data_IF_441561648623
#
_entry.id   IF_441561648623
#
_cell.length_a   1.000
_cell.length_b   1.000
_cell.length_c   1.000
_cell.angle_alpha   90.00
_cell.angle_beta   90.00
_cell.angle_gamma   90.00
#
_symmetry.space_group_name_H-M   'P 1'
#
loop_
_entity.id
_entity.type
_entity.pdbx_description
1 polymer ?
#
# COMPACT_ATOMS: atom_id res chain seq x y z
N UNK A 1 -57.60 -41.57 -28.29
CA UNK A 1 -57.67 -39.89 -28.56
C UNK A 1 -56.10 -39.22 -28.18
N UNK A 2 -55.41 -38.48 -28.77
CA UNK A 2 -54.57 -37.80 -29.18
C UNK A 2 -54.16 -37.37 -27.61
N UNK A 3 -53.35 -37.09 -27.10
CA UNK A 3 -52.39 -36.72 -26.47
C UNK A 3 -51.18 -36.01 -27.46
N UNK A 4 -50.85 -35.13 -27.72
CA UNK A 4 -49.60 -34.23 -28.20
C UNK A 4 -48.54 -34.07 -27.49
N UNK A 5 -47.54 -33.62 -28.21
CA UNK A 5 -46.51 -33.44 -28.12
C UNK A 5 -46.16 -32.38 -26.89
N UNK A 6 -45.33 -32.38 -26.10
CA UNK A 6 -44.54 -31.24 -25.62
C UNK A 6 -43.01 -31.88 -25.08
N UNK A 7 -42.07 -32.09 -25.96
CA UNK A 7 -41.00 -31.49 -25.83
C UNK A 7 -40.48 -30.57 -25.58
N UNK A 8 -40.06 -30.41 -23.87
CA UNK A 8 -39.42 -29.47 -23.52
C UNK A 8 -37.84 -29.61 -23.57
N UNK A 9 -37.14 -28.66 -24.58
CA UNK A 9 -35.61 -28.32 -24.77
C UNK A 9 -35.21 -28.35 -23.87
N UNK A 10 -34.03 -28.64 -23.19
CA UNK A 10 -33.19 -28.78 -21.87
C UNK A 10 -32.82 -26.88 -22.32
N UNK A 11 -33.33 -25.78 -21.96
CA UNK A 11 -32.52 -24.70 -21.89
C UNK A 11 -31.21 -24.48 -21.66
N UNK A 12 -30.02 -24.20 -22.56
CA UNK A 12 -28.99 -23.71 -22.11
C UNK A 12 -28.82 -23.02 -20.88
N UNK A 13 -28.68 -23.13 -19.87
CA UNK A 13 -28.15 -22.55 -18.56
C UNK A 13 -26.92 -21.30 -19.19
N UNK A 14 -26.55 -20.88 -20.46
CA UNK A 14 -24.94 -20.75 -20.44
C UNK A 14 -24.58 -19.38 -19.60
N UNK A 15 -25.20 -19.46 -18.18
CA UNK A 15 -24.46 -18.61 -16.78
C UNK A 15 -23.79 -19.60 -16.10
N UNK A 16 -22.10 -19.45 -17.03
CA UNK A 16 -21.04 -19.55 -16.08
C UNK A 16 -20.65 -18.33 -15.68
N UNK A 17 -21.11 -17.74 -14.66
CA UNK A 17 -20.99 -16.93 -13.90
C UNK A 17 -19.20 -17.01 -13.92
N UNK A 18 -18.52 -16.17 -14.14
CA UNK A 18 -17.30 -16.03 -14.28
C UNK A 18 -16.87 -16.23 -12.63
N UNK A 19 -16.60 -17.48 -12.18
CA UNK A 19 -15.62 -17.31 -11.57
C UNK A 19 -14.62 -16.67 -11.24
N UNK A 20 -14.78 -15.67 -10.24
CA UNK A 20 -13.72 -14.99 -10.24
C UNK A 20 -12.73 -15.15 -10.14
N UNK A 21 -11.33 -15.14 -11.18
CA UNK A 21 -10.41 -15.86 -11.14
C UNK A 21 -9.77 -15.56 -9.68
N UNK A 22 -9.45 -16.48 -9.27
CA UNK A 22 -8.62 -16.29 -7.94
C UNK A 22 -7.47 -15.26 -7.96
N UNK A 23 -6.82 -14.19 -7.14
CA UNK A 23 -5.89 -13.20 -7.68
C UNK A 23 -4.66 -14.00 -7.92
N UNK A 24 -4.86 -13.51 -9.38
CA UNK A 24 -2.72 -13.73 -9.41
C UNK A 24 -1.55 -13.43 -8.52
N UNK A 25 -1.85 -13.76 -7.13
CA UNK A 25 -0.78 -13.08 -6.16
C UNK A 25 0.55 -13.46 -6.75
N UNK A 26 0.78 -14.34 -7.88
CA UNK A 26 2.35 -14.54 -7.76
C UNK A 26 2.51 -13.29 -9.11
N UNK A 27 1.85 -13.54 -10.36
CA UNK A 27 2.00 -12.62 -10.89
C UNK A 27 2.70 -10.74 -10.33
N UNK A 28 1.72 -10.71 -9.35
CA UNK A 28 1.59 -9.45 -8.32
C UNK A 28 3.02 -9.29 -8.00
N UNK A 29 3.32 -10.24 -7.10
CA UNK A 29 4.50 -9.93 -6.33
C UNK A 29 5.53 -10.18 -7.47
N UNK A 30 5.79 -10.44 -8.86
CA UNK A 30 6.40 -10.48 -9.62
C UNK A 30 6.79 -9.36 -10.00
N UNK A 31 5.28 -8.73 -10.35
CA UNK A 31 5.41 -7.30 -11.09
C UNK A 31 5.88 -6.36 -9.97
N UNK A 32 5.81 -6.24 -8.82
CA UNK A 32 6.25 -5.53 -7.49
C UNK A 32 7.79 -5.70 -6.76
N UNK A 33 7.76 -7.41 -7.37
CA UNK A 33 9.68 -7.18 -7.28
C UNK A 33 9.47 -8.07 -5.81
N UNK A 34 8.29 -8.39 -5.15
CA UNK A 34 8.21 -8.54 -3.63
C UNK A 34 8.92 -10.18 -3.29
N UNK A 35 8.63 -10.88 -4.05
CA UNK A 35 9.60 -11.76 -4.29
C UNK A 35 11.15 -11.76 -3.96
N UNK A 36 12.05 -10.83 -3.57
CA UNK A 36 13.02 -10.49 -3.10
C UNK A 36 13.19 -10.14 -1.67
N UNK A 37 11.59 -9.69 -1.39
CA UNK A 37 11.30 -9.41 -0.06
C UNK A 37 11.25 -11.13 1.06
N UNK A 38 10.12 -11.79 0.72
CA UNK A 38 10.00 -12.85 0.83
C UNK A 38 9.24 -14.36 -0.53
N UNK A 39 9.19 -15.26 0.19
CA UNK A 39 8.67 -15.86 -0.53
C UNK A 39 7.14 -17.12 0.02
N UNK A 40 7.19 -16.20 1.19
CA UNK A 40 5.50 -16.80 2.24
C UNK A 40 4.71 -15.76 1.34
N UNK A 41 3.68 -16.70 0.79
CA UNK A 41 2.21 -16.51 -0.04
C UNK A 41 1.51 -15.88 1.18
N UNK A 42 1.59 -15.94 2.11
CA UNK A 42 0.20 -15.16 3.15
C UNK A 42 0.57 -14.01 3.06
N UNK A 43 2.05 -14.02 3.61
CA UNK A 43 3.10 -12.26 3.93
C UNK A 43 2.01 -11.59 1.79
N UNK A 44 2.75 -12.32 0.77
CA UNK A 44 2.35 -11.51 0.00
C UNK A 44 0.62 -11.83 -0.43
N UNK A 45 -0.17 -12.05 0.29
CA UNK A 45 -1.88 -12.05 0.02
C UNK A 45 -1.94 -11.14 1.03
N UNK A 46 -1.22 -10.90 2.34
CA UNK A 46 -1.33 -9.32 3.31
C UNK A 46 -0.98 -8.09 2.34
N UNK A 47 0.21 -8.15 1.76
CA UNK A 47 0.29 -7.15 1.10
C UNK A 47 -0.47 -6.81 -0.25
N UNK A 48 -0.80 -8.16 -0.74
CA UNK A 48 -2.09 -7.73 -2.22
C UNK A 48 -3.12 -7.30 -1.39
N UNK A 49 -3.87 -7.64 -0.23
CA UNK A 49 -5.07 -7.05 0.26
C UNK A 49 -4.91 -5.76 0.73
N UNK A 50 -3.68 -5.00 0.78
CA UNK A 50 -3.42 -4.06 1.48
C UNK A 50 -3.40 -2.53 -0.08
N UNK A 51 -2.61 -2.92 -1.03
CA UNK A 51 -2.33 -2.14 -2.31
C UNK A 51 -3.56 -2.62 -3.49
N UNK A 52 -4.02 -3.99 -3.14
CA UNK A 52 -5.08 -4.30 -4.53
C UNK A 52 -4.00 -4.43 -5.81
N UNK A 53 -4.77 -5.11 -6.62
CA UNK A 53 -4.05 -5.66 -8.35
C UNK A 53 -3.60 -4.24 -9.01
N UNK A 54 -4.18 -3.15 -8.70
CA UNK A 54 -3.68 -2.40 -9.21
C UNK A 54 -1.97 -1.43 -8.94
N UNK A 55 -1.62 -1.77 -7.58
CA UNK A 55 -0.69 -1.29 -7.16
C UNK A 55 0.14 -1.04 -7.68
N UNK A 56 1.12 0.45 -7.91
CA UNK A 56 2.29 0.08 -8.03
C UNK A 56 3.25 1.44 -7.18
N UNK A 57 4.40 1.15 -7.50
CA UNK A 57 5.48 1.51 -6.48
C UNK A 57 6.04 3.02 -6.94
N UNK A 58 6.05 4.06 -5.86
CA UNK A 58 6.14 5.48 -6.67
C UNK A 58 7.32 4.70 -7.13
N UNK A 59 7.79 6.00 -8.15
CA UNK A 59 9.01 5.91 -9.18
C UNK A 59 10.48 6.15 -8.54
N UNK A 60 10.62 6.92 -7.67
CA UNK A 60 11.70 7.44 -6.96
C UNK A 60 11.91 6.54 -5.10
N UNK A 61 10.85 5.37 -5.06
CA UNK A 61 10.95 4.83 -3.71
C UNK A 61 11.84 3.59 -4.12
N UNK A 62 12.79 3.75 -3.44
CA UNK A 62 14.02 2.60 -3.37
C UNK A 62 13.54 1.11 -2.72
N UNK A 63 14.75 0.54 -3.15
CA UNK A 63 14.38 -1.26 -2.89
C UNK A 63 14.27 -1.14 -1.23
N UNK A 64 15.05 -0.36 -0.15
CA UNK A 64 15.04 -0.36 1.29
C UNK A 64 13.44 0.28 1.27
N UNK A 65 13.13 1.28 0.81
CA UNK A 65 11.79 1.88 1.29
C UNK A 65 11.04 0.49 1.02
N UNK A 66 11.05 0.21 -0.13
CA UNK A 66 9.76 -0.94 -0.74
C UNK A 66 9.67 -2.11 0.31
N UNK A 67 10.98 -2.68 1.19
CA UNK A 67 11.40 -3.55 2.36
C UNK A 67 10.23 -3.03 3.42
N UNK A 68 11.18 -2.00 4.21
CA UNK A 68 9.89 -1.19 5.30
C UNK A 68 8.76 -0.96 4.95
N UNK A 69 7.89 -0.34 3.65
CA UNK A 69 6.66 -0.70 3.89
C UNK A 69 6.53 -1.93 3.14
N UNK A 70 6.79 -2.98 3.22
CA UNK A 70 6.37 -4.53 3.07
C UNK A 70 6.49 -4.96 4.14
N UNK A 71 7.28 -4.67 5.29
CA UNK A 71 7.59 -5.12 6.69
C UNK A 71 6.87 -4.51 7.63
N UNK A 72 6.06 -3.44 6.89
CA UNK A 72 4.72 -2.57 8.21
C UNK A 72 3.84 -3.43 7.49
N UNK A 73 3.24 -3.94 6.47
CA UNK A 73 1.97 -5.05 6.09
C UNK A 73 2.08 -6.39 6.81
N UNK A 74 3.54 -6.86 6.21
CA UNK A 74 3.81 -8.59 6.59
C UNK A 74 4.12 -8.59 7.98
N UNK A 75 4.80 -7.96 8.94
CA UNK A 75 5.02 -7.85 10.15
C UNK A 75 4.12 -8.03 11.15
N UNK A 76 3.74 -8.96 11.94
CA UNK A 76 3.01 -8.93 12.70
C UNK A 76 3.45 -8.01 14.06
N UNK A 77 4.35 -8.06 14.54
CA UNK A 77 4.44 -6.57 15.57
C UNK A 77 3.78 -5.05 14.73
N UNK A 78 3.91 -5.11 13.58
CA UNK A 78 2.86 -3.67 13.04
C UNK A 78 1.60 -3.68 13.09
N UNK A 79 1.28 -5.40 13.09
CA UNK A 79 -0.30 -5.56 12.68
C UNK A 79 -1.05 -4.91 13.81
N UNK A 80 -0.76 -4.60 15.00
CA UNK A 80 -1.63 -3.80 16.10
C UNK A 80 -2.04 -2.58 15.82
N UNK A 81 -3.56 -2.28 16.35
CA UNK A 81 -4.44 -1.58 16.10
C UNK A 81 -3.98 -1.31 14.71
N UNK A 82 -3.47 -1.72 13.25
CA UNK A 82 -3.60 -0.91 12.34
C UNK A 82 -2.60 0.23 11.91
N UNK A 83 -1.37 -0.10 12.57
CA UNK A 83 -0.22 1.27 12.70
C UNK A 83 0.55 0.80 11.38
N UNK A 84 1.15 -0.37 11.44
CA UNK A 84 1.82 -0.90 10.37
C UNK A 84 0.79 -0.18 8.41
N UNK A 85 -0.38 -0.47 8.64
CA UNK A 85 -1.28 -0.37 7.77
C UNK A 85 -1.04 1.49 7.39
N UNK A 86 -1.18 2.19 8.21
CA UNK A 86 -0.98 3.65 8.14
C UNK A 86 0.33 4.18 7.69
N UNK A 87 1.49 3.40 8.79
CA UNK A 87 3.40 3.63 8.53
C UNK A 87 3.07 3.61 6.92
N UNK A 88 2.79 2.73 6.71
CA UNK A 88 2.99 2.21 4.82
C UNK A 88 2.56 2.95 3.77
N UNK A 89 0.76 3.51 4.72
CA UNK A 89 0.47 4.49 3.38
C UNK A 89 0.82 5.93 3.55
N UNK A 90 0.86 5.87 4.85
CA UNK A 90 1.99 7.45 4.57
C UNK A 90 3.43 7.89 4.21
N UNK A 91 4.09 6.16 3.87
CA UNK A 91 5.42 6.07 3.61
C UNK A 91 5.12 6.48 1.74
N UNK A 92 4.19 5.71 1.46
CA UNK A 92 3.49 5.49 0.12
C UNK A 92 3.52 7.38 -0.23
N UNK A 93 2.49 7.74 0.48
CA UNK A 93 1.65 8.89 0.24
C UNK A 93 3.45 10.40 0.20
N UNK A 94 4.41 10.10 1.17
CA UNK A 94 5.09 10.77 1.53
C UNK A 94 6.10 11.20 0.29
N UNK A 95 6.51 10.07 -0.65
CA UNK A 95 6.96 9.82 -2.05
C UNK A 95 6.43 10.36 -3.07
N UNK A 96 4.75 10.06 -2.93
CA UNK A 96 4.26 10.62 -3.71
C UNK A 96 4.46 12.01 -3.80
N UNK A 97 4.32 12.86 -2.69
CA UNK A 97 4.26 14.59 -2.44
C UNK A 97 5.76 14.51 -3.27
N UNK A 98 7.12 13.83 -2.51
CA UNK A 98 8.41 14.67 -3.58
C UNK A 98 8.19 14.42 -4.88
N UNK A 99 7.56 13.30 -5.04
CA UNK A 99 7.66 13.14 -7.00
C UNK A 99 7.08 14.43 -7.82
N UNK A 100 5.93 14.58 -6.92
CA UNK A 100 5.20 15.67 -7.00
C UNK A 100 5.15 17.10 -7.19
N UNK A 101 6.21 17.16 -6.63
CA UNK A 101 7.16 18.56 -5.80
C UNK A 101 5.83 19.62 -5.22
N UNK A 102 5.10 19.04 -4.94
CA UNK A 102 4.00 20.01 -3.79
C UNK A 102 4.09 19.91 -2.67
N UNK A 103 5.34 19.84 -1.61
CA UNK A 103 5.72 20.40 -0.69
C UNK A 103 6.27 21.63 -0.74
N UNK A 104 6.17 22.45 0.36
CA UNK A 104 6.51 23.86 0.64
C UNK A 104 7.92 24.37 1.15
N UNK A 105 8.84 24.02 1.18
CA UNK A 105 9.65 24.65 1.49
C UNK A 105 9.86 26.11 2.64
N UNK A 106 8.63 26.87 2.10
CA UNK A 106 8.70 27.83 2.88
C UNK A 106 8.01 27.98 4.49
N UNK A 107 7.31 26.36 4.27
CA UNK A 107 6.49 26.26 5.52
C UNK A 107 6.85 25.47 6.53
N UNK A 108 8.03 25.14 6.28
CA UNK A 108 8.68 24.32 7.01
C UNK A 108 10.31 23.35 6.37
N UNK A 109 10.68 22.19 7.72
CA UNK A 109 12.08 21.71 7.14
C UNK A 109 11.40 20.10 6.67
N UNK A 110 10.33 19.87 7.42
CA UNK A 110 9.74 18.30 7.61
C UNK A 110 7.98 18.61 7.55
N UNK A 111 7.33 17.48 7.07
CA UNK A 111 6.38 17.36 7.05
C UNK A 111 5.58 16.34 7.73
N UNK A 112 4.49 16.46 9.16
CA UNK A 112 3.90 15.24 9.38
C UNK A 112 2.79 14.74 8.59
N UNK A 113 3.10 13.55 8.64
CA UNK A 113 1.82 12.76 7.52
C UNK A 113 0.87 11.60 8.25
N UNK A 114 -0.39 12.31 8.94
CA UNK A 114 -1.17 11.10 9.13
C UNK A 114 -2.63 10.67 8.02
N UNK A 115 -2.99 9.53 7.78
CA UNK A 115 -3.51 9.05 7.10
C UNK A 115 -3.85 9.39 5.35
N UNK A 116 -2.79 9.41 5.27
CA UNK A 116 -2.08 9.91 3.81
C UNK A 116 -1.77 11.51 3.36
N UNK A 117 -2.29 11.76 4.37
CA UNK A 117 -2.04 13.55 4.29
C UNK A 117 -1.16 14.10 4.98
N UNK A 118 -0.75 15.79 4.46
CA UNK A 118 -0.28 16.55 5.36
C UNK A 118 -0.91 17.48 6.44
N UNK A 119 -0.48 16.70 7.53
CA UNK A 119 -1.08 17.61 8.94
C UNK A 119 -0.82 18.82 9.09
N UNK A 120 1.02 18.76 8.57
CA UNK A 120 1.59 20.41 9.56
C UNK A 120 2.59 19.51 8.96
N UNK A 121 3.26 20.87 8.73
CA UNK A 121 5.02 21.77 8.51
C UNK A 121 5.79 21.80 9.60
N UNK A 122 7.52 21.24 10.00
CA UNK A 122 7.80 22.04 11.30
C UNK A 122 9.43 21.67 10.98
N UNK A 123 9.48 21.94 11.89
CA UNK A 123 11.12 21.76 12.29
C UNK A 123 11.57 20.94 13.22
N UNK A 124 11.22 19.70 14.04
CA UNK A 124 11.31 19.18 14.75
C UNK A 124 9.80 18.61 15.55
N UNK A 125 9.56 17.65 15.99
CA UNK A 125 8.23 17.06 16.84
C UNK A 125 8.94 16.63 18.30
N UNK A 126 8.12 16.96 19.10
CA UNK A 126 8.46 17.21 20.96
C UNK A 126 8.09 15.93 20.79
N UNK A 127 8.74 15.08 22.17
CA UNK A 127 8.45 13.85 22.86
C UNK A 127 7.18 13.75 23.15
N UNK A 128 6.15 14.40 23.53
CA UNK A 128 4.77 14.53 24.04
C UNK A 128 4.20 14.36 23.00
N UNK A 129 3.95 15.04 21.50
CA UNK A 129 3.72 14.99 20.08
C UNK A 129 3.81 13.75 19.71
N UNK A 130 5.12 13.32 19.99
CA UNK A 130 5.08 12.01 19.80
C UNK A 130 4.60 10.24 20.62
N UNK A 131 4.76 10.88 21.57
CA UNK A 131 3.65 10.08 22.38
C UNK A 131 2.29 10.36 21.79
N UNK A 132 1.77 11.22 21.49
CA UNK A 132 0.29 11.63 20.80
C UNK A 132 -0.18 10.71 20.07
N UNK A 133 1.15 11.07 18.30
CA UNK A 133 0.74 10.34 17.27
C UNK A 133 1.15 8.64 17.04
N UNK A 134 2.38 8.32 18.31
CA UNK A 134 2.63 6.78 17.96
C UNK A 134 1.45 5.76 17.69
N UNK A 135 0.18 6.00 18.22
CA UNK A 135 -0.51 4.78 18.16
C UNK A 135 -1.50 4.87 16.79
N UNK A 136 -0.98 6.43 15.58
CA UNK A 136 -1.76 6.25 14.56
C UNK A 136 -0.74 5.91 13.50
N UNK A 137 0.52 5.70 14.03
CA UNK A 137 0.99 5.33 12.44
C UNK A 137 1.49 6.53 11.64
N UNK A 138 2.01 7.78 12.25
CA UNK A 138 2.61 8.60 11.83
C UNK A 138 4.17 8.64 11.22
N UNK A 139 4.26 9.67 9.84
CA UNK A 139 5.50 9.78 9.57
C UNK A 139 6.12 11.20 9.53
N UNK A 140 7.02 11.97 10.44
CA UNK A 140 7.88 12.58 10.43
C UNK A 140 8.96 12.65 9.03
N UNK A 141 9.20 13.57 7.86
CA UNK A 141 10.17 13.49 7.05
C UNK A 141 10.22 15.16 6.91
N UNK A 142 11.64 14.96 6.29
CA UNK A 142 12.37 16.38 5.88
C UNK A 142 11.15 16.35 4.27
N UNK A 143 11.41 17.38 3.83
CA UNK A 143 10.81 17.91 2.46
C UNK A 143 11.93 17.82 1.64
N UNK A 144 13.26 17.75 1.65
CA UNK A 144 13.90 18.03 0.92
C UNK A 144 15.12 16.58 0.96
N UNK A 145 15.39 15.68 0.36
CA UNK A 145 16.37 15.08 0.39
C UNK A 145 17.76 15.49 0.07
N UNK A 146 18.88 15.34 0.81
CA UNK A 146 20.47 16.35 0.24
C UNK A 146 20.79 15.18 -0.28
N UNK A 147 20.78 14.81 -1.67
CA UNK A 147 21.94 14.50 -2.58
C UNK A 147 23.35 14.47 -1.78
N UNK A 148 23.47 13.30 -1.64
CA UNK A 148 24.59 12.94 -1.08
C UNK A 148 25.65 13.16 -1.33
N UNK A 149 26.76 14.72 -0.84
CA UNK A 149 27.73 14.97 -2.01
C UNK A 149 28.49 13.59 -2.18
N UNK A 150 28.42 13.52 -3.47
CA UNK A 150 29.63 12.34 -4.59
C UNK A 150 30.95 12.63 -4.24
N UNK A 151 31.46 11.72 -2.90
CA UNK A 151 32.94 11.57 -2.60
C UNK A 151 33.41 10.28 -3.19
#
# INVERSE_FOLDING_TARGET
>A
MNFKDTYKEPGKFDNFEKIPESPNIENFAEKLGLCQFTKNKDDLKKFYDFGGSDFTWPSTMDIHERCVVFDYITDPEWSEGGVGKELAANTIAYRKFLESKTLDPSKGTHVLLVHGQIERYGKNISANEYDELAGQGFIYAPITESVPDGK
#
